data_IF_789009848958
#
_entry.id   IF_789009848958
#
_cell.length_a   1.000
_cell.length_b   1.000
_cell.length_c   1.000
_cell.angle_alpha   90.00
_cell.angle_beta   90.00
_cell.angle_gamma   90.00
#
_symmetry.space_group_name_H-M   'P 1'
#
loop_
_entity.id
_entity.type
_entity.pdbx_description
1 polymer ?
#
# COMPACT_ATOMS: atom_id res chain seq x y z
N UNK A 1 -77.19 0.26 -3.46
CA UNK A 1 -76.67 0.29 -2.29
C UNK A 1 -75.01 -0.37 -2.62
N UNK A 2 -75.71 -1.55 -3.28
CA UNK A 2 -74.46 -2.39 -3.47
C UNK A 2 -73.95 -1.68 -5.00
N UNK A 3 -73.78 -1.02 -5.35
CA UNK A 3 -72.79 -0.61 -6.44
C UNK A 3 -71.96 0.61 -6.01
N UNK A 4 -72.24 1.69 -4.93
CA UNK A 4 -71.58 2.21 -4.15
C UNK A 4 -70.78 1.44 -3.49
N UNK A 5 -70.70 0.31 -2.45
CA UNK A 5 -70.17 -0.64 -1.69
C UNK A 5 -68.92 -1.20 -2.50
N UNK A 6 -69.25 -1.86 -3.72
CA UNK A 6 -68.57 -2.42 -4.98
C UNK A 6 -67.89 -1.38 -5.23
N UNK A 7 -67.85 -0.24 -5.73
CA UNK A 7 -67.03 1.25 -6.01
C UNK A 7 -65.40 1.53 -4.89
N UNK A 8 -66.62 1.17 -3.90
CA UNK A 8 -65.23 1.62 -2.53
C UNK A 8 -64.60 0.19 -2.12
N UNK A 9 -64.87 -0.87 -2.39
CA UNK A 9 -63.75 -1.81 -2.10
C UNK A 9 -62.74 -2.07 -3.32
N UNK A 10 -63.17 -2.03 -4.74
CA UNK A 10 -62.26 -1.70 -5.97
C UNK A 10 -61.51 -0.31 -5.56
N UNK A 11 -61.61 0.55 -4.92
CA UNK A 11 -61.17 1.79 -4.99
C UNK A 11 -59.99 1.57 -3.86
N UNK A 12 -60.10 0.66 -2.44
CA UNK A 12 -58.98 0.40 -1.69
C UNK A 12 -58.23 -0.59 -2.46
N UNK A 13 -58.73 -1.89 -2.98
CA UNK A 13 -58.09 -2.65 -3.46
C UNK A 13 -56.95 -2.21 -4.26
N UNK A 14 -57.68 -1.46 -5.25
CA UNK A 14 -56.43 -0.67 -6.08
C UNK A 14 -55.57 0.05 -5.61
N UNK A 15 -55.59 1.08 -4.03
CA UNK A 15 -54.80 1.84 -3.54
C UNK A 15 -53.47 1.15 -3.61
N UNK A 16 -54.29 -0.19 -2.30
CA UNK A 16 -53.35 -0.92 -1.71
C UNK A 16 -52.35 -1.90 -3.44
N UNK A 17 -52.66 -2.19 -3.85
CA UNK A 17 -51.75 -2.15 -5.17
C UNK A 17 -50.84 -1.31 -5.51
N UNK A 18 -51.39 -0.26 -5.69
CA UNK A 18 -50.23 1.12 -6.09
C UNK A 18 -49.34 1.33 -4.55
N UNK A 19 -49.73 0.92 -3.84
CA UNK A 19 -48.81 1.29 -2.67
C UNK A 19 -47.63 0.06 -2.60
N UNK A 20 -48.18 -1.16 -2.80
CA UNK A 20 -47.86 -2.53 -3.22
C UNK A 20 -45.97 -2.25 -4.02
N UNK A 21 -46.77 -1.72 -5.09
CA UNK A 21 -45.59 -1.45 -6.60
C UNK A 21 -44.81 -0.25 -5.98
N UNK A 22 -45.00 1.36 -5.16
CA UNK A 22 -44.49 2.18 -5.31
C UNK A 22 -43.46 1.85 -3.94
N UNK A 23 -43.71 0.71 -2.80
CA UNK A 23 -42.82 0.12 -1.79
C UNK A 23 -41.65 -0.97 -2.57
N UNK A 24 -42.35 -1.65 -3.48
CA UNK A 24 -41.27 -2.53 -4.50
C UNK A 24 -40.48 -1.65 -4.93
N UNK A 25 -40.77 -0.79 -6.19
CA UNK A 25 -39.98 -0.36 -7.01
C UNK A 25 -38.81 0.98 -6.13
N UNK A 26 -39.14 1.59 -4.64
CA UNK A 26 -38.34 1.98 -3.96
C UNK A 26 -37.56 1.19 -3.37
N UNK A 27 -37.98 -0.49 -3.19
CA UNK A 27 -36.67 -1.01 -2.92
C UNK A 27 -35.92 -1.65 -3.96
N UNK A 28 -36.41 -1.67 -5.04
CA UNK A 28 -35.41 -1.99 -5.64
C UNK A 28 -34.37 -1.03 -6.36
N UNK A 29 -34.62 0.82 -6.24
CA UNK A 29 -34.03 1.87 -6.17
C UNK A 29 -33.20 1.71 -5.46
N UNK A 30 -33.41 1.30 -4.40
CA UNK A 30 -32.86 1.71 -2.81
C UNK A 30 -30.90 0.38 -3.19
N UNK A 31 -31.73 -0.77 -3.41
CA UNK A 31 -31.05 -1.89 -3.90
C UNK A 31 -29.61 -1.50 -4.55
N UNK A 32 -30.14 -1.09 -5.99
CA UNK A 32 -29.36 -0.72 -6.85
C UNK A 32 -28.39 0.34 -7.04
N UNK A 33 -29.30 1.48 -5.56
CA UNK A 33 -28.02 3.02 -5.21
C UNK A 33 -27.03 2.30 -4.25
N UNK A 34 -27.36 0.83 -3.30
CA UNK A 34 -26.13 0.16 -2.60
C UNK A 34 -24.86 -0.49 -3.46
N UNK A 35 -25.83 -1.43 -4.27
CA UNK A 35 -24.86 -2.17 -5.51
C UNK A 35 -24.03 -1.15 -6.42
N UNK A 36 -24.65 -0.13 -6.87
CA UNK A 36 -23.62 1.27 -7.20
C UNK A 36 -22.77 1.98 -6.54
N UNK A 37 -23.05 1.59 -5.40
CA UNK A 37 -21.95 2.34 -4.59
C UNK A 37 -20.72 1.23 -4.07
N UNK A 38 -20.84 -0.26 -3.98
CA UNK A 38 -20.07 -1.26 -4.00
C UNK A 38 -19.48 -1.26 -4.75
N UNK A 39 -19.97 -1.20 -6.12
CA UNK A 39 -19.33 -1.39 -7.47
C UNK A 39 -18.34 -0.39 -7.09
N UNK A 40 -18.51 0.83 -7.27
CA UNK A 40 -17.63 1.96 -7.02
C UNK A 40 -16.57 2.13 -5.95
N UNK A 41 -16.51 1.58 -5.44
CA UNK A 41 -15.75 0.99 -3.88
C UNK A 41 -14.93 -0.15 -4.15
N UNK A 42 -15.24 -0.89 -4.74
CA UNK A 42 -14.20 -2.19 -5.64
C UNK A 42 -13.65 -1.63 -6.59
N UNK A 43 -13.97 -0.70 -7.36
CA UNK A 43 -13.60 -0.38 -8.69
C UNK A 43 -12.09 0.35 -8.14
N UNK A 44 -12.15 1.68 -7.37
CA UNK A 44 -11.37 2.27 -6.43
C UNK A 44 -10.11 1.64 -6.19
N UNK A 45 -10.31 0.54 -4.88
CA UNK A 45 -9.35 -0.02 -4.21
C UNK A 45 -8.71 -0.95 -5.57
N UNK A 46 -9.04 -1.33 -6.43
CA UNK A 46 -8.89 -1.99 -7.98
C UNK A 46 -7.83 -0.53 -8.42
N UNK A 47 -8.24 0.00 -8.70
CA UNK A 47 -7.50 0.73 -9.08
C UNK A 47 -6.08 1.32 -8.40
N UNK A 48 -6.38 1.55 -7.15
CA UNK A 48 -5.07 1.90 -6.39
C UNK A 48 -4.36 0.76 -6.36
N UNK A 49 -4.50 -0.56 -6.14
CA UNK A 49 -3.41 -1.48 -6.27
C UNK A 49 -3.11 -1.50 -7.29
N UNK A 50 -3.60 -1.22 -8.74
CA UNK A 50 -3.14 -1.48 -9.98
C UNK A 50 -1.92 0.05 -9.86
N UNK A 51 -2.40 0.99 -9.37
CA UNK A 51 -1.37 2.07 -9.22
C UNK A 51 0.02 1.25 -8.45
N UNK A 52 -0.14 0.82 -7.54
CA UNK A 52 0.86 0.52 -6.58
C UNK A 52 2.01 -0.54 -7.25
N UNK A 53 1.27 -1.49 -7.69
CA UNK A 53 1.64 -2.54 -8.43
C UNK A 53 3.03 -2.30 -9.79
N UNK A 54 2.41 -0.81 -10.72
CA UNK A 54 2.46 -0.03 -11.76
C UNK A 54 3.98 0.44 -10.87
N UNK A 55 3.54 1.26 -10.14
CA UNK A 55 5.00 1.86 -9.65
C UNK A 55 5.88 0.70 -8.66
N UNK A 56 5.79 -0.16 -7.97
CA UNK A 56 6.58 -1.31 -7.46
C UNK A 56 7.45 -1.77 -9.34
N UNK A 57 7.01 -2.26 -9.59
CA UNK A 57 7.33 -2.25 -11.13
C UNK A 57 8.44 -1.28 -11.37
N UNK A 58 8.03 -0.49 -11.85
CA UNK A 58 9.14 0.85 -12.12
C UNK A 58 9.93 1.10 -11.24
N UNK A 59 9.40 1.45 -10.24
CA UNK A 59 10.74 1.45 -8.90
C UNK A 59 11.85 0.18 -9.26
N UNK A 60 11.56 -0.73 -9.17
CA UNK A 60 12.40 -2.11 -9.25
C UNK A 60 13.16 -2.63 -10.28
N UNK A 61 12.74 -1.41 -11.21
CA UNK A 61 13.34 -1.48 -12.75
C UNK A 61 14.55 -0.54 -12.85
N UNK A 62 14.29 0.76 -11.86
CA UNK A 62 14.99 1.74 -11.72
C UNK A 62 16.16 1.15 -10.96
N UNK A 63 16.06 0.43 -9.92
CA UNK A 63 16.89 0.19 -9.20
C UNK A 63 17.83 -0.93 -9.35
N UNK A 64 17.16 -1.63 -10.25
CA UNK A 64 18.16 -2.51 -11.47
C UNK A 64 19.77 -1.59 -11.92
N UNK A 65 18.75 -0.56 -12.86
CA UNK A 65 19.76 0.24 -13.71
C UNK A 65 20.51 1.60 -13.11
N UNK A 66 20.20 1.22 -11.94
CA UNK A 66 20.79 2.77 -11.06
C UNK A 66 21.20 2.43 -9.06
N UNK A 67 22.23 1.21 -9.63
CA UNK A 67 22.68 0.55 -8.35
C UNK A 67 23.49 1.42 -7.20
N UNK A 68 23.53 2.71 -7.55
CA UNK A 68 24.16 4.17 -7.21
C UNK A 68 23.53 4.69 -5.57
N UNK A 69 21.76 4.42 -6.14
CA UNK A 69 20.48 4.66 -4.97
C UNK A 69 21.22 3.58 -3.73
N UNK A 70 21.44 2.85 -3.46
CA UNK A 70 22.00 1.92 -2.30
C UNK A 70 23.01 2.94 -1.00
N UNK A 71 23.44 4.13 -2.12
CA UNK A 71 23.97 5.31 -1.12
C UNK A 71 23.96 5.68 -0.32
N UNK A 72 22.39 6.45 -1.05
CA UNK A 72 21.76 7.59 -0.89
C UNK A 72 20.76 6.72 0.60
N UNK A 73 20.22 5.81 0.56
CA UNK A 73 19.81 4.90 1.18
C UNK A 73 20.01 4.30 2.39
N UNK A 74 21.49 4.09 2.50
CA UNK A 74 22.47 4.38 3.70
C UNK A 74 22.57 4.92 4.45
N UNK A 75 23.06 6.46 3.54
CA UNK A 75 23.41 7.52 4.38
C UNK A 75 21.90 8.10 4.97
N UNK A 76 20.94 8.03 5.02
CA UNK A 76 19.67 8.00 5.22
C UNK A 76 19.25 7.19 6.58
N UNK A 77 19.44 6.06 6.32
CA UNK A 77 19.24 5.06 7.59
C UNK A 77 20.48 5.34 8.70
N UNK A 78 21.51 5.52 8.58
CA UNK A 78 22.97 5.90 9.07
C UNK A 78 22.42 7.36 10.01
N UNK A 79 21.84 8.32 9.24
CA UNK A 79 21.01 9.62 9.79
C UNK A 79 20.21 9.27 10.97
N UNK A 80 19.39 8.27 10.33
CA UNK A 80 18.19 7.99 11.70
C UNK A 80 18.93 7.07 12.82
N UNK A 81 20.25 6.40 12.67
CA UNK A 81 20.67 5.77 14.07
C UNK A 81 20.86 6.50 15.43
N UNK A 82 20.82 8.23 14.87
CA UNK A 82 21.24 9.33 16.03
C UNK A 82 22.57 8.87 16.58
N UNK A 83 22.01 8.57 18.33
CA UNK A 83 23.55 8.19 19.17
C UNK A 83 23.84 6.72 19.33
N UNK A 84 23.21 5.84 18.58
CA UNK A 84 23.22 4.56 18.41
C UNK A 84 24.53 4.03 18.08
N UNK A 85 25.39 3.31 18.59
CA UNK A 85 26.49 2.71 17.98
C UNK A 85 25.61 1.93 16.74
N UNK A 86 26.39 2.03 15.78
CA UNK A 86 26.01 0.68 13.87
C UNK A 86 27.03 -0.43 14.59
N UNK A 87 26.35 -1.21 14.56
CA UNK A 87 27.27 -2.77 14.44
C UNK A 87 27.75 -3.32 13.23
N UNK A 88 26.74 -3.23 12.33
CA UNK A 88 26.37 -3.87 11.08
C UNK A 88 25.27 -3.59 10.00
N UNK A 89 25.66 -3.50 8.33
CA UNK A 89 24.60 -2.90 7.72
C UNK A 89 24.74 -3.68 6.55
N UNK A 90 23.37 -4.73 6.74
CA UNK A 90 22.82 -6.00 5.81
C UNK A 90 22.50 -5.22 4.34
N UNK A 91 23.32 -5.72 3.37
CA UNK A 91 22.28 -5.22 2.07
C UNK A 91 22.23 -6.22 1.24
N UNK A 92 21.54 -6.03 -0.04
CA UNK A 92 21.05 -7.21 -0.78
C UNK A 92 22.54 -7.57 -1.82
N UNK A 93 22.89 -9.00 -2.46
CA UNK A 93 24.18 -9.45 -2.68
C UNK A 93 24.58 -8.90 -3.95
N UNK A 94 24.29 -8.14 -4.51
CA UNK A 94 24.12 -6.97 -5.73
C UNK A 94 24.36 -5.76 -5.21
N UNK A 95 24.08 -5.18 -4.36
CA UNK A 95 24.45 -3.77 -3.70
C UNK A 95 25.70 -4.40 -3.34
N UNK A 96 26.10 -5.55 -1.74
CA UNK A 96 27.23 -5.73 -1.62
C UNK A 96 28.22 -5.68 -2.66
N UNK A 97 28.17 -6.44 -3.99
CA UNK A 97 28.71 -6.22 -5.25
C UNK A 97 28.92 -5.05 -5.34
N UNK A 98 28.42 -4.37 -6.05
CA UNK A 98 28.75 -2.64 -5.75
C UNK A 98 29.42 -1.82 -5.08
N UNK A 99 28.79 -1.78 -3.91
CA UNK A 99 29.91 -1.26 -2.91
C UNK A 99 31.32 -1.48 -3.25
N UNK A 100 31.53 -2.55 -2.94
CA UNK A 100 32.98 -3.22 -3.13
C UNK A 100 33.51 -2.77 -4.67
N UNK A 101 32.96 -3.09 -5.66
CA UNK A 101 33.79 -2.64 -6.88
C UNK A 101 33.72 -0.95 -6.49
N UNK A 102 32.97 0.11 -6.45
CA UNK A 102 33.52 1.17 -6.57
C UNK A 102 34.25 1.92 -5.53
N UNK A 103 34.49 1.53 -4.51
CA UNK A 103 35.21 1.00 -3.24
C UNK A 103 34.28 2.25 -2.27
N UNK A 104 32.70 2.24 -2.33
CA UNK A 104 32.22 3.31 -1.52
C UNK A 104 32.25 2.59 -0.01
N UNK A 105 32.19 1.14 -0.06
CA UNK A 105 32.33 0.42 1.35
C UNK A 105 33.25 1.37 2.17
N UNK A 106 34.95 0.87 1.79
CA UNK A 106 35.39 1.68 2.63
C UNK A 106 35.69 2.78 2.85
N UNK A 107 34.72 4.08 1.65
CA UNK A 107 35.10 5.55 1.85
C UNK A 107 33.80 5.73 2.91
N UNK A 108 32.69 4.87 3.24
CA UNK A 108 31.56 5.37 4.18
C UNK A 108 32.24 4.83 5.52
N UNK A 109 32.84 3.73 5.69
CA UNK A 109 33.35 3.40 6.81
C UNK A 109 34.61 3.66 7.47
N UNK A 110 35.40 4.78 6.80
CA UNK A 110 36.59 5.54 7.45
C UNK A 110 35.69 6.61 7.98
N UNK A 111 34.48 7.26 7.52
CA UNK A 111 33.97 8.16 8.25
C UNK A 111 32.84 7.77 9.57
N UNK A 112 33.10 6.77 9.87
CA UNK A 112 32.50 6.53 11.04
C UNK A 112 32.38 4.44 11.74
N UNK A 113 33.90 4.37 11.86
CA UNK A 113 34.57 3.60 11.99
C UNK A 113 34.78 1.94 12.70
N UNK A 114 33.66 1.82 13.22
CA UNK A 114 33.51 0.33 13.64
C UNK A 114 32.43 -0.85 13.08
N UNK A 115 31.83 -0.62 12.18
CA UNK A 115 30.60 -1.57 11.84
C UNK A 115 31.11 -2.02 10.06
N UNK A 116 30.20 -2.98 9.87
CA UNK A 116 30.46 -3.80 8.50
C UNK A 116 29.48 -3.90 7.80
N UNK A 117 29.73 -3.70 6.22
CA UNK A 117 28.83 -4.34 5.42
C UNK A 117 29.01 -5.72 5.32
N UNK A 118 27.46 -7.19 5.51
CA UNK A 118 26.83 -7.80 4.94
C UNK A 118 26.36 -8.17 4.04
N UNK A 119 26.98 -9.38 2.91
CA UNK A 119 25.17 -9.55 1.64
C UNK A 119 24.29 -10.47 2.53
N UNK A 120 23.10 -10.24 2.20
CA UNK A 120 21.94 -10.91 3.00
C UNK A 120 21.00 -11.27 1.68
N UNK A 121 21.08 -12.98 1.67
CA UNK A 121 20.42 -13.28 0.41
C UNK A 121 18.96 -12.47 0.86
N UNK A 122 18.24 -12.55 1.61
CA UNK A 122 16.82 -12.21 2.09
C UNK A 122 16.38 -10.72 2.11
N UNK A 123 17.39 -10.17 1.71
CA UNK A 123 17.05 -8.36 1.26
C UNK A 123 17.40 -8.63 -0.41
N UNK A 124 16.19 -7.69 -0.85
CA UNK A 124 16.02 -7.41 -2.37
C UNK A 124 16.86 -6.33 -2.86
N UNK A 125 16.28 -5.07 -2.22
CA UNK A 125 16.99 -4.28 -2.31
C UNK A 125 16.69 -3.21 -1.07
N UNK A 126 17.33 -1.99 -0.92
CA UNK A 126 17.76 -1.63 0.75
C UNK A 126 18.72 -2.24 1.57
N UNK A 127 19.07 -1.61 2.59
CA UNK A 127 19.13 -2.29 3.69
C UNK A 127 18.60 -2.18 5.27
N UNK A 128 19.44 -3.25 5.86
CA UNK A 128 19.16 -3.30 7.06
C UNK A 128 20.29 -2.86 8.27
N UNK A 129 19.92 -1.70 8.84
CA UNK A 129 21.11 -1.37 10.19
C UNK A 129 20.94 -2.32 11.36
N UNK A 130 21.94 -3.06 11.84
CA UNK A 130 22.06 -3.16 12.94
C UNK A 130 22.94 -2.37 14.33
N UNK A 131 22.12 -2.14 14.82
CA UNK A 131 21.98 -0.92 16.32
C UNK A 131 22.39 -1.56 17.63
N UNK A 132 23.02 -0.91 18.64
CA UNK A 132 23.13 -1.12 20.28
C UNK A 132 21.48 -0.84 20.56
N UNK A 133 20.76 -0.24 19.11
CA UNK A 133 19.39 0.27 19.90
C UNK A 133 18.47 -0.59 19.32
N UNK A 134 18.77 -1.58 18.56
CA UNK A 134 17.69 -2.31 17.55
C UNK A 134 18.54 -2.27 15.86
N UNK A 135 17.22 -2.56 15.42
CA UNK A 135 17.59 -3.09 13.93
C UNK A 135 16.55 -1.77 13.30
N UNK A 136 17.14 -1.31 12.33
CA UNK A 136 16.03 -0.24 11.16
C UNK A 136 16.25 -0.90 10.52
N UNK A 137 15.08 -1.21 9.51
CA UNK A 137 14.64 -1.98 8.04
C UNK A 137 14.54 -0.82 7.06
N UNK A 138 15.00 -0.50 6.20
CA UNK A 138 14.84 0.45 4.67
C UNK A 138 15.33 -0.66 3.78
N UNK A 139 14.31 -1.77 4.04
CA UNK A 139 14.00 -2.22 3.18
C UNK A 139 12.98 -1.78 1.74
N UNK A 140 13.37 -2.07 0.38
CA UNK A 140 12.26 -1.45 -0.04
C UNK A 140 10.98 -1.70 0.07
N UNK A 141 10.67 -3.61 0.03
CA UNK A 141 9.56 -3.76 0.52
C UNK A 141 8.92 -3.30 1.31
N UNK A 142 9.59 -2.98 2.79
CA UNK A 142 8.64 -2.37 3.74
C UNK A 142 8.51 -1.12 3.64
N UNK A 143 8.96 -0.22 2.85
CA UNK A 143 8.52 1.07 1.89
C UNK A 143 7.32 0.91 1.74
N UNK A 144 7.41 0.13 0.58
CA UNK A 144 5.97 -0.49 -0.23
C UNK A 144 4.58 -0.79 0.75
N UNK A 145 5.07 -1.48 1.75
CA UNK A 145 4.17 -2.35 2.91
C UNK A 145 3.13 -0.71 3.10
N UNK A 146 4.38 0.12 3.79
CA UNK A 146 3.85 1.04 4.75
C UNK A 146 3.02 2.26 3.90
N UNK A 147 3.57 2.04 2.23
CA UNK A 147 2.76 3.31 1.03
C UNK A 147 1.16 2.58 0.79
N UNK A 148 1.51 1.39 0.54
CA UNK A 148 0.41 0.40 0.02
C UNK A 148 -1.13 0.83 1.57
N UNK A 149 -0.45 0.82 2.82
CA UNK A 149 -1.65 0.78 3.76
C UNK A 149 -1.74 2.19 4.20
N UNK A 150 -1.39 3.20 3.89
CA UNK A 150 -1.47 4.38 3.85
C UNK A 150 -2.28 5.07 2.87
N UNK A 151 -2.07 4.22 1.66
CA UNK A 151 -2.91 4.48 0.23
C UNK A 151 -4.29 3.64 0.39
N UNK A 152 -4.61 3.00 1.15
CA UNK A 152 -5.66 1.93 0.82
C UNK A 152 -6.73 2.96 2.63
N UNK A 153 -5.98 3.32 3.76
CA UNK A 153 -6.45 3.91 4.78
C UNK A 153 -7.11 5.51 4.68
N UNK A 154 -6.52 5.93 3.85
CA UNK A 154 -7.20 7.11 3.31
C UNK A 154 -8.52 7.47 2.28
N UNK A 155 -9.03 5.97 2.40
CA UNK A 155 -10.38 6.04 1.68
C UNK A 155 -11.46 5.83 2.77
N UNK A 156 -11.27 5.49 3.50
CA UNK A 156 -12.26 5.03 4.88
C UNK A 156 -12.60 6.57 5.72
#
# INVERSE_FOLDING_TARGET
RGHAAGLEEAQADFNQKCEGIEQNVNAVLTHLGSQIKDILGDFENQAAKLAIDISRKLIGEVVEIHPEYILEIIDEALKLTGAAAVYKVKVSIQDFEFLELSGASKRIQEFDGSWEFQADESISAGCIVETSAGEIDFQLEQAWERIASKVLELKG
#
